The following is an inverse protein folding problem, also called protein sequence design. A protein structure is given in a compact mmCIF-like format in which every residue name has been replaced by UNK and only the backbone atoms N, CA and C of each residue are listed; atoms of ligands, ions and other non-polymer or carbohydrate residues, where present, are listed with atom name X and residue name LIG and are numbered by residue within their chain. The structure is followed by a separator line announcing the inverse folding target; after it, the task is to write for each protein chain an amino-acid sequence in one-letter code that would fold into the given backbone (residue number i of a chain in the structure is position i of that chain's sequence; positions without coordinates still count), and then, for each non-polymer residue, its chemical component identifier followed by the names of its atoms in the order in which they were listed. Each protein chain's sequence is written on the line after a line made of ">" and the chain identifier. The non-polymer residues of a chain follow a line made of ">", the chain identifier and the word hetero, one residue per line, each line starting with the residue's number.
data_IF_955512876445
#
_entry.id   IF_955512876445
#
_cell.length_a   1.000
_cell.length_b   1.000
_cell.length_c   1.000
_cell.angle_alpha   90.00
_cell.angle_beta   90.00
_cell.angle_gamma   90.00
#
_symmetry.space_group_name_H-M   'P 1'
#
loop_
_entity.id
_entity.type
_entity.pdbx_description
1 polymer ?
#
# COMPACT_ATOMS: atom_id res chain seq x y z
N UNK A 1 -30.16 11.59 11.37
CA UNK A 1 -30.48 9.66 10.58
C UNK A 1 -30.01 9.61 9.70
N UNK A 2 -30.10 9.26 8.45
CA UNK A 2 -29.03 9.27 7.24
C UNK A 2 -29.50 9.87 6.15
N UNK A 3 -29.02 10.52 5.15
CA UNK A 3 -29.39 11.21 4.52
C UNK A 3 -29.33 10.40 3.05
N UNK A 4 -30.40 10.10 2.32
CA UNK A 4 -30.81 9.11 1.36
C UNK A 4 -31.27 10.06 0.31
N UNK A 5 -30.47 9.45 -1.09
CA UNK A 5 -30.83 10.29 -2.07
C UNK A 5 -31.69 8.87 -2.68
N UNK A 6 -32.21 9.12 -4.19
CA UNK A 6 -33.13 8.10 -4.67
C UNK A 6 -32.03 7.25 -5.95
N UNK A 7 -32.91 6.72 -6.74
CA UNK A 7 -32.69 6.05 -7.93
C UNK A 7 -32.33 6.63 -9.40
N UNK A 8 -32.11 8.27 -9.27
CA UNK A 8 -31.69 8.72 -10.26
C UNK A 8 -30.71 9.84 -9.62
N UNK A 9 -30.18 10.31 -10.32
CA UNK A 9 -28.93 11.40 -10.40
C UNK A 9 -29.66 12.99 -9.64
N UNK A 10 -28.76 13.02 -8.26
CA UNK A 10 -29.34 13.55 -6.96
C UNK A 10 -27.85 14.71 -6.77
N UNK A 11 -28.80 16.23 -6.77
CA UNK A 11 -27.40 17.04 -5.51
C UNK A 11 -27.97 16.89 -4.31
N UNK A 12 -27.37 16.34 -3.58
CA UNK A 12 -27.00 16.11 -2.26
C UNK A 12 -26.12 17.18 -1.40
N UNK A 13 -26.56 18.22 -1.23
CA UNK A 13 -26.41 19.12 -0.35
C UNK A 13 -26.94 19.61 0.78
N UNK A 14 -26.62 20.98 1.73
CA UNK A 14 -27.47 21.48 2.44
C UNK A 14 -29.12 21.79 2.25
N UNK A 15 -29.29 22.02 0.79
CA UNK A 15 -30.35 21.98 0.09
C UNK A 15 -31.28 21.08 -0.48
N UNK A 16 -31.10 20.02 -0.17
CA UNK A 16 -31.58 18.73 -0.69
C UNK A 16 -32.78 18.53 -0.05
N UNK A 17 -33.48 18.13 -0.62
CA UNK A 17 -35.42 17.44 -0.17
C UNK A 17 -35.67 16.48 -0.06
N UNK A 18 -34.83 15.82 -1.03
CA UNK A 18 -35.59 14.36 -1.70
C UNK A 18 -35.25 13.26 -0.69
N UNK A 19 -34.63 13.00 0.93
CA UNK A 19 -35.16 12.34 1.81
C UNK A 19 -36.01 12.22 2.70
N UNK A 20 -36.60 10.97 2.27
CA UNK A 20 -37.86 10.44 2.73
C UNK A 20 -37.98 10.79 4.67
N UNK A 21 -36.74 10.78 5.28
CA UNK A 21 -36.72 10.47 6.59
C UNK A 21 -36.48 11.85 6.90
N UNK A 22 -36.58 12.69 6.17
CA UNK A 22 -36.39 14.07 6.45
C UNK A 22 -35.15 14.63 6.86
N UNK A 23 -33.73 13.82 7.08
CA UNK A 23 -32.40 14.29 7.23
C UNK A 23 -31.99 15.40 6.56
N UNK A 24 -31.07 15.81 6.56
CA UNK A 24 -30.33 16.91 6.07
C UNK A 24 -28.62 17.05 6.16
N UNK A 25 -27.68 17.46 5.00
CA UNK A 25 -26.86 18.12 5.44
C UNK A 25 -26.60 19.13 6.38
N UNK A 26 -25.80 18.92 7.35
CA UNK A 26 -25.37 19.92 8.43
C UNK A 26 -26.43 19.99 9.27
N UNK A 27 -26.90 19.54 9.55
CA UNK A 27 -28.39 19.56 10.27
C UNK A 27 -28.38 20.40 11.63
N UNK A 28 -26.75 20.37 12.13
CA UNK A 28 -26.54 20.46 13.54
C UNK A 28 -27.18 19.04 14.20
N UNK A 29 -27.90 18.01 14.07
CA UNK A 29 -28.04 16.98 14.90
C UNK A 29 -26.83 16.45 14.74
N UNK A 30 -26.44 15.20 15.85
CA UNK A 30 -25.90 14.01 15.99
C UNK A 30 -26.40 12.64 15.77
N UNK A 31 -26.37 12.31 14.54
CA UNK A 31 -27.09 11.26 14.31
C UNK A 31 -26.79 9.97 14.49
N UNK A 32 -25.59 9.67 14.81
CA UNK A 32 -24.68 8.78 14.96
C UNK A 32 -24.47 8.50 16.37
N UNK A 33 -24.46 7.22 17.27
CA UNK A 33 -23.54 7.14 18.70
C UNK A 33 -22.01 7.28 18.77
N UNK A 34 -21.90 8.74 18.88
CA UNK A 34 -20.40 9.36 19.25
C UNK A 34 -19.99 10.17 18.41
N UNK A 35 -20.61 10.78 16.99
CA UNK A 35 -20.72 11.75 16.24
C UNK A 35 -20.80 13.14 16.72
N UNK A 36 -19.79 13.99 16.32
CA UNK A 36 -19.88 15.44 16.34
C UNK A 36 -21.29 15.64 15.86
N UNK A 37 -21.75 17.17 16.52
CA UNK A 37 -22.85 17.71 15.41
C UNK A 37 -21.86 18.29 13.83
N UNK A 38 -23.19 17.63 12.98
CA UNK A 38 -22.79 18.11 11.41
C UNK A 38 -22.16 16.64 11.09
N UNK A 39 -21.88 15.68 11.57
CA UNK A 39 -21.33 14.41 10.91
C UNK A 39 -22.39 13.37 10.37
N UNK A 40 -22.64 13.67 9.10
CA UNK A 40 -23.63 12.99 8.21
C UNK A 40 -23.13 11.57 7.65
N UNK A 41 -24.28 10.80 7.55
CA UNK A 41 -24.14 9.55 7.20
C UNK A 41 -24.93 9.28 5.85
N UNK A 42 -24.21 9.17 4.60
CA UNK A 42 -25.31 9.61 3.38
C UNK A 42 -25.30 8.59 2.48
N UNK A 43 -26.56 8.25 1.25
CA UNK A 43 -26.31 6.95 0.86
C UNK A 43 -26.83 8.04 -0.42
N UNK A 44 -25.85 8.31 -1.55
CA UNK A 44 -26.56 8.64 -2.54
C UNK A 44 -27.37 7.86 -3.85
N UNK A 45 -27.24 6.85 -3.86
CA UNK A 45 -27.82 5.74 -4.18
C UNK A 45 -27.88 5.29 -5.76
N UNK A 46 -28.38 5.14 -6.55
CA UNK A 46 -28.19 4.76 -7.93
C UNK A 46 -28.23 5.62 -8.78
N UNK A 47 -27.55 6.10 -9.96
CA UNK A 47 -27.33 7.26 -10.79
C UNK A 47 -26.30 7.87 -10.11
N UNK A 48 -25.74 9.04 -11.37
CA UNK A 48 -24.63 9.89 -11.00
C UNK A 48 -24.92 11.03 -9.96
N UNK A 49 -24.93 10.64 -9.18
CA UNK A 49 -24.69 11.53 -8.27
C UNK A 49 -24.19 12.77 -7.64
N UNK A 50 -24.06 13.41 -7.12
CA UNK A 50 -23.18 14.73 -6.91
C UNK A 50 -23.18 15.15 -5.55
N UNK A 51 -22.31 14.89 -4.12
CA UNK A 51 -22.48 14.83 -2.64
C UNK A 51 -21.71 16.03 -2.08
N UNK A 52 -21.92 16.65 -1.13
CA UNK A 52 -21.38 17.93 -0.21
C UNK A 52 -21.49 17.32 1.07
N UNK A 53 -20.58 16.61 1.68
CA UNK A 53 -21.05 16.99 3.15
C UNK A 53 -20.44 17.75 4.03
N UNK A 54 -19.51 18.88 3.40
CA UNK A 54 -19.28 19.84 4.03
C UNK A 54 -18.48 19.79 5.66
N UNK A 55 -18.99 20.06 6.36
CA UNK A 55 -18.59 20.00 7.98
C UNK A 55 -18.57 18.77 8.57
N UNK A 56 -18.12 18.37 9.60
CA UNK A 56 -17.86 17.23 10.32
C UNK A 56 -16.93 15.61 9.73
N UNK A 57 -16.64 14.81 10.48
CA UNK A 57 -16.55 13.65 10.37
C UNK A 57 -17.64 12.58 9.67
N UNK A 58 -18.09 12.79 8.36
CA UNK A 58 -18.72 12.17 6.97
C UNK A 58 -18.50 11.11 6.80
N UNK A 59 -19.74 10.42 6.25
CA UNK A 59 -19.77 8.53 6.41
C UNK A 59 -20.24 9.38 4.37
N UNK A 60 -19.86 8.63 3.65
CA UNK A 60 -20.36 8.86 2.17
C UNK A 60 -20.21 7.86 1.33
N UNK A 61 -21.57 7.55 1.11
CA UNK A 61 -21.76 6.17 -0.06
C UNK A 61 -22.18 7.06 -1.34
N UNK A 62 -21.62 6.57 -2.54
CA UNK A 62 -22.07 6.77 -3.65
C UNK A 62 -23.21 5.63 -4.30
N UNK A 63 -22.28 4.30 -3.90
CA UNK A 63 -23.43 3.24 -4.52
C UNK A 63 -23.12 2.82 -5.92
N UNK A 64 -24.26 3.69 -6.25
CA UNK A 64 -24.11 2.62 -8.28
C UNK A 64 -24.30 4.41 -9.10
N UNK A 65 -23.11 4.42 -10.22
CA UNK A 65 -23.45 5.54 -10.92
C UNK A 65 -21.54 5.88 -11.11
N UNK A 66 -22.04 7.00 -11.64
CA UNK A 66 -20.43 7.76 -12.21
C UNK A 66 -20.83 9.23 -10.97
N UNK A 67 -20.49 9.31 -10.18
CA UNK A 67 -20.48 9.74 -8.72
C UNK A 67 -19.40 11.22 -8.44
N UNK A 68 -20.01 12.18 -7.96
CA UNK A 68 -18.87 13.54 -7.43
C UNK A 68 -19.31 13.12 -5.78
N UNK A 69 -18.15 13.03 -5.44
CA UNK A 69 -18.22 12.41 -4.21
C UNK A 69 -17.53 13.38 -2.71
N UNK A 70 -17.58 14.92 -2.30
CA UNK A 70 -16.73 15.59 -2.12
C UNK A 70 -17.11 15.63 -0.10
N UNK A 71 -16.23 14.75 0.77
CA UNK A 71 -16.15 15.06 2.11
C UNK A 71 -16.40 16.50 2.87
N UNK A 72 -15.11 17.23 2.21
CA UNK A 72 -14.61 18.72 2.71
C UNK A 72 -13.97 18.94 4.19
N UNK A 73 -14.69 19.37 5.20
CA UNK A 73 -14.01 19.50 6.41
C UNK A 73 -13.96 18.55 7.47
N UNK A 74 -12.88 17.63 7.53
CA UNK A 74 -13.46 16.60 8.41
C UNK A 74 -12.53 15.79 8.23
N UNK A 75 -12.55 14.03 9.18
CA UNK A 75 -11.71 13.08 8.87
C UNK A 75 -13.16 12.01 8.31
N UNK A 76 -13.14 12.15 6.88
CA UNK A 76 -14.08 11.69 6.21
C UNK A 76 -13.91 10.16 5.71
N UNK A 77 -14.87 9.37 5.63
CA UNK A 77 -14.75 8.04 4.97
C UNK A 77 -15.92 8.30 3.57
N UNK A 78 -15.74 8.35 2.83
CA UNK A 78 -15.94 8.17 1.29
C UNK A 78 -15.85 7.23 0.33
N UNK A 79 -16.48 6.34 -0.08
CA UNK A 79 -16.89 5.29 -0.88
C UNK A 79 -17.53 5.66 -2.09
N UNK A 80 -16.81 5.52 -3.36
CA UNK A 80 -17.34 5.82 -4.73
C UNK A 80 -18.77 4.43 -5.03
N UNK A 81 -18.25 3.48 -5.36
CA UNK A 81 -18.83 1.99 -5.65
C UNK A 81 -18.71 1.64 -6.77
N UNK A 82 -19.84 1.46 -7.42
CA UNK A 82 -19.66 1.08 -8.92
C UNK A 82 -19.98 2.41 -9.86
N UNK A 83 -18.97 2.02 -10.52
CA UNK A 83 -18.76 2.76 -11.87
C UNK A 83 -17.82 4.19 -11.73
N UNK A 84 -17.49 5.21 -12.54
CA UNK A 84 -16.25 5.73 -12.50
C UNK A 84 -16.86 7.28 -11.69
N UNK A 85 -16.03 7.23 -10.44
CA UNK A 85 -16.42 8.63 -10.05
C UNK A 85 -15.00 9.18 -9.68
N UNK A 86 -15.51 10.04 -9.05
CA UNK A 86 -14.86 11.65 -8.47
C UNK A 86 -14.84 11.56 -7.09
N UNK A 87 -13.97 11.09 -6.31
CA UNK A 87 -13.63 11.53 -5.02
C UNK A 87 -12.42 12.79 -4.54
N UNK A 88 -13.31 13.17 -3.24
CA UNK A 88 -12.18 14.31 -2.67
C UNK A 88 -12.53 14.30 -0.96
N UNK A 89 -11.08 14.32 -0.91
CA UNK A 89 -11.27 14.42 0.96
C UNK A 89 -11.29 15.86 1.00
N UNK A 90 -10.23 16.77 0.85
CA UNK A 90 -10.39 18.54 1.54
C UNK A 90 -9.19 18.03 3.09
N UNK A 91 -9.99 19.12 3.64
CA UNK A 91 -9.38 19.13 5.33
C UNK A 91 -9.68 18.17 6.14
N UNK A 92 -8.67 17.20 6.71
CA UNK A 92 -8.62 16.36 7.71
C UNK A 92 -8.07 14.89 7.13
N UNK A 93 -8.06 14.11 7.66
CA UNK A 93 -7.40 12.83 7.55
C UNK A 93 -8.38 11.35 7.35
N UNK A 94 -8.24 11.75 5.97
CA UNK A 94 -9.74 11.18 5.12
C UNK A 94 -9.40 9.45 4.48
N UNK A 95 -10.25 9.05 4.61
CA UNK A 95 -10.49 7.33 3.92
C UNK A 95 -11.08 7.10 2.18
N UNK A 96 -11.15 7.31 1.56
CA UNK A 96 -11.33 7.64 -0.16
C UNK A 96 -10.84 5.85 -0.47
N UNK A 97 -11.79 5.58 -0.84
CA UNK A 97 -12.12 4.20 -1.56
C UNK A 97 -13.09 4.44 -3.10
N UNK A 98 -12.46 4.34 -4.06
CA UNK A 98 -13.18 3.97 -5.54
C UNK A 98 -13.99 3.60 -5.64
N UNK A 99 -13.80 2.00 -5.41
CA UNK A 99 -14.31 1.04 -5.50
C UNK A 99 -14.55 0.02 -6.76
N UNK A 100 -14.87 0.01 -7.87
CA UNK A 100 -14.99 -0.44 -8.93
C UNK A 100 -15.19 0.51 -10.47
N UNK A 101 -14.10 -0.21 -11.21
CA UNK A 101 -14.38 0.76 -12.55
C UNK A 101 -12.91 1.87 -12.10
N UNK A 102 -12.84 2.70 -13.35
CA UNK A 102 -11.03 3.17 -13.19
C UNK A 102 -11.94 4.68 -12.59
N UNK A 103 -11.56 5.24 -11.53
CA UNK A 103 -11.59 6.20 -10.76
C UNK A 103 -10.56 7.44 -10.70
N UNK A 104 -10.83 8.60 -9.99
CA UNK A 104 -10.31 9.93 -9.81
C UNK A 104 -10.43 10.41 -8.34
N UNK A 105 -9.19 9.85 -7.65
CA UNK A 105 -9.30 10.21 -5.74
C UNK A 105 -8.43 11.48 -5.92
N UNK A 106 -8.74 12.53 -5.03
CA UNK A 106 -8.06 13.38 -4.82
C UNK A 106 -8.09 13.56 -3.22
N UNK A 107 -7.18 13.91 -2.57
CA UNK A 107 -7.29 13.62 -0.66
C UNK A 107 -7.16 14.94 -0.43
N UNK A 108 -5.96 15.84 -0.68
CA UNK A 108 -5.74 16.86 -0.16
C UNK A 108 -5.27 17.46 0.51
N UNK A 109 -5.62 17.96 1.99
CA UNK A 109 -4.45 18.54 3.11
C UNK A 109 -4.79 17.35 3.92
N UNK A 110 -4.11 16.24 4.59
CA UNK A 110 -4.59 15.18 5.63
C UNK A 110 -3.63 14.09 5.62
N UNK A 111 -3.34 13.14 6.77
CA UNK A 111 -2.92 11.79 6.26
C UNK A 111 -3.94 10.94 5.95
N UNK A 112 -3.92 10.98 4.71
CA UNK A 112 -5.12 10.29 3.96
C UNK A 112 -4.63 8.52 3.79
N UNK A 113 -6.05 7.69 3.95
CA UNK A 113 -5.82 6.54 2.93
C UNK A 113 -6.58 6.63 1.57
N UNK A 114 -6.14 6.45 0.36
CA UNK A 114 -6.53 6.15 -0.58
C UNK A 114 -6.72 4.69 -1.52
N UNK A 115 -7.49 3.97 -2.19
CA UNK A 115 -7.76 2.77 -2.04
C UNK A 115 -9.00 3.17 -3.75
N UNK A 116 -7.65 3.01 -4.85
CA UNK A 116 -8.29 3.12 -6.04
C UNK A 116 -9.66 1.97 -6.59
N UNK A 117 -9.07 0.54 -5.65
CA UNK A 117 -10.16 -0.25 -5.71
C UNK A 117 -9.78 -1.11 -6.99
N UNK A 118 -10.78 -1.75 -7.75
CA UNK A 118 -10.76 -2.32 -9.17
C UNK A 118 -10.97 -1.78 -10.37
N UNK A 119 -9.65 -1.37 -10.88
CA UNK A 119 -9.67 -0.52 -11.82
C UNK A 119 -8.68 0.06 -12.64
N UNK A 120 -8.50 1.14 -13.22
CA UNK A 120 -7.40 1.93 -13.32
C UNK A 120 -7.35 2.90 -13.25
N UNK A 121 -6.70 3.56 -12.37
CA UNK A 121 -7.50 4.75 -10.78
C UNK A 121 -6.43 5.67 -11.30
N UNK A 122 -6.90 6.85 -10.76
CA UNK A 122 -5.79 7.91 -10.49
C UNK A 122 -5.86 8.39 -9.11
N UNK A 123 -5.11 8.33 -8.64
CA UNK A 123 -4.99 9.12 -6.91
C UNK A 123 -4.21 9.79 -7.05
N UNK A 124 -4.17 10.68 -6.36
CA UNK A 124 -3.69 12.21 -5.66
C UNK A 124 -3.29 12.34 -4.28
N UNK A 125 -2.40 11.94 -4.04
CA UNK A 125 -2.38 12.29 -2.20
C UNK A 125 -2.46 13.75 -1.23
N UNK A 126 -1.48 14.64 -2.44
CA UNK A 126 -1.39 15.57 -2.00
C UNK A 126 -0.66 16.68 -1.37
N UNK A 127 -1.32 16.75 0.68
CA UNK A 127 0.12 17.36 1.03
C UNK A 127 -0.07 16.04 2.52
N UNK A 128 1.04 16.36 3.21
CA UNK A 128 1.27 15.80 4.44
C UNK A 128 1.43 14.15 4.05
N UNK A 129 1.08 13.03 5.09
CA UNK A 129 1.66 11.41 4.66
C UNK A 129 0.35 11.01 4.51
N UNK A 130 0.07 10.09 2.94
CA UNK A 130 -0.17 9.38 2.66
C UNK A 130 -0.19 7.97 2.69
N UNK A 131 -1.14 7.17 2.25
CA UNK A 131 -1.15 6.04 2.70
C UNK A 131 -2.47 5.19 1.34
N UNK A 132 -1.85 4.88 -0.05
CA UNK A 132 -2.01 4.04 -0.73
C UNK A 132 -1.85 2.47 -0.88
N UNK A 133 -3.09 2.28 -0.48
CA UNK A 133 -3.60 0.65 -0.52
C UNK A 133 -3.94 0.16 -2.00
N UNK A 134 -3.68 -1.63 -1.99
CA UNK A 134 -4.84 -2.04 -2.82
C UNK A 134 -4.03 -1.78 -4.04
N UNK A 135 -3.56 -1.00 -4.93
CA UNK A 135 -3.07 -1.12 -5.83
C UNK A 135 -2.97 -2.35 -6.79
N UNK A 136 -3.44 -1.93 -8.49
CA UNK A 136 -4.10 -2.82 -9.17
C UNK A 136 -3.61 -2.91 -10.92
N UNK A 137 -3.78 -2.94 -11.98
CA UNK A 137 -3.46 -3.30 -13.24
C UNK A 137 -3.97 -1.32 -13.83
N UNK A 138 -2.93 -0.50 -13.81
CA UNK A 138 -3.28 0.72 -14.72
C UNK A 138 -3.56 1.95 -13.83
N UNK A 139 -2.88 1.67 -12.85
CA UNK A 139 -2.92 2.68 -11.66
C UNK A 139 -2.15 4.11 -11.62
N UNK A 140 -2.31 5.12 -11.58
CA UNK A 140 -1.55 6.21 -11.52
C UNK A 140 -1.93 6.64 -10.23
N UNK A 141 -0.15 6.82 -9.53
CA UNK A 141 -0.19 7.32 -8.27
C UNK A 141 0.56 8.18 -8.05
N UNK A 142 0.01 9.31 -7.01
CA UNK A 142 1.24 10.70 -7.11
C UNK A 142 1.14 10.67 -5.58
N UNK A 143 2.20 11.00 -4.63
CA UNK A 143 1.90 11.42 -3.07
C UNK A 143 1.80 12.72 -2.78
N UNK A 144 2.17 13.20 -3.89
CA UNK A 144 3.01 14.63 -3.74
C UNK A 144 3.80 14.96 -2.84
N UNK A 145 4.05 16.29 -3.09
CA UNK A 145 5.58 17.06 -2.82
C UNK A 145 5.28 18.26 -1.57
N UNK A 146 4.05 18.40 -1.03
CA UNK A 146 4.29 19.27 0.10
C UNK A 146 3.80 18.97 1.93
N UNK A 147 3.87 19.71 2.34
CA UNK A 147 3.66 19.29 3.82
C UNK A 147 4.65 18.57 4.56
N UNK A 148 4.31 17.52 5.50
CA UNK A 148 5.05 16.72 5.98
C UNK A 148 5.06 15.57 5.57
N UNK A 149 5.42 15.28 4.02
CA UNK A 149 5.42 14.51 2.66
C UNK A 149 6.59 13.46 3.34
N UNK A 150 5.87 12.45 3.74
CA UNK A 150 5.84 10.93 3.71
C UNK A 150 5.13 9.57 3.52
N UNK A 151 4.77 9.95 1.89
CA UNK A 151 3.86 9.00 1.59
C UNK A 151 4.08 7.65 1.39
N UNK A 152 3.16 6.87 1.55
CA UNK A 152 3.46 5.11 1.84
C UNK A 152 2.92 4.65 0.77
N UNK A 153 3.11 3.92 -0.42
CA UNK A 153 2.83 2.93 -1.17
C UNK A 153 2.92 1.70 -0.52
N UNK A 154 1.75 0.94 0.20
CA UNK A 154 1.76 -0.57 0.71
C UNK A 154 1.41 -1.46 -0.47
N UNK A 155 2.40 -2.44 -0.64
CA UNK A 155 2.07 -3.55 -2.04
C UNK A 155 2.26 -4.72 -0.89
N UNK A 156 2.52 -4.78 0.36
CA UNK A 156 2.41 -5.86 1.24
C UNK A 156 1.52 -6.94 1.15
N UNK A 157 0.08 -6.64 0.76
CA UNK A 157 -1.24 -7.63 -0.04
C UNK A 157 -1.03 -7.66 -1.54
N UNK A 158 -0.11 -7.44 -1.74
CA UNK A 158 0.12 -7.50 -3.41
C UNK A 158 0.06 -8.99 -3.57
N UNK A 159 -0.30 -9.66 -4.98
CA UNK A 159 0.22 -10.77 -5.18
C UNK A 159 1.81 -10.76 -6.20
N UNK A 160 2.05 -11.27 -6.74
CA UNK A 160 3.30 -11.21 -7.49
C UNK A 160 3.64 -9.93 -8.39
N UNK A 161 4.88 -9.41 -8.04
CA UNK A 161 5.37 -8.04 -8.85
C UNK A 161 6.28 -8.07 -8.83
N UNK A 162 7.22 -7.29 -9.33
CA UNK A 162 8.26 -6.28 -9.29
C UNK A 162 8.35 -5.09 -9.29
N UNK A 163 8.85 -4.00 -9.10
CA UNK A 163 9.22 -2.76 -8.73
C UNK A 163 10.33 -2.34 -9.38
N UNK A 164 10.24 -1.41 -10.68
CA UNK A 164 11.62 -0.67 -10.95
C UNK A 164 11.28 0.41 -10.24
N UNK A 165 12.41 1.24 -9.95
CA UNK A 165 12.49 2.84 -9.28
C UNK A 165 13.12 3.09 -10.21
N UNK A 166 12.63 4.90 -10.64
CA UNK A 166 13.75 5.61 -11.57
C UNK A 166 14.42 6.00 -10.94
N UNK A 167 15.79 5.86 -11.43
CA UNK A 167 17.59 6.06 -10.96
C UNK A 167 17.75 7.21 -10.77
N UNK A 168 16.75 8.62 -11.20
CA UNK A 168 16.88 9.38 -11.19
C UNK A 168 16.20 10.07 -10.18
N UNK A 169 14.84 9.59 -10.06
CA UNK A 169 14.16 10.35 -8.47
C UNK A 169 13.86 8.76 -8.24
N UNK A 170 14.22 7.87 -6.95
CA UNK A 170 13.87 7.04 -6.37
C UNK A 170 12.41 7.20 -5.95
N UNK A 171 11.95 8.35 -5.72
CA UNK A 171 10.07 8.44 -5.10
C UNK A 171 9.13 8.16 -6.52
N UNK A 172 10.05 7.83 -7.43
CA UNK A 172 9.09 7.36 -8.91
C UNK A 172 9.22 6.18 -9.11
N UNK A 173 8.34 5.49 -9.97
CA UNK A 173 8.51 3.94 -10.46
C UNK A 173 7.74 3.29 -11.27
N UNK A 174 7.79 2.56 -11.74
CA UNK A 174 6.58 1.17 -12.38
C UNK A 174 6.61 0.09 -11.59
N UNK A 175 5.58 -0.22 -11.26
CA UNK A 175 4.98 -1.42 -10.78
C UNK A 175 4.82 -2.51 -12.04
N UNK A 176 4.94 -3.75 -11.99
CA UNK A 176 4.83 -4.77 -13.13
C UNK A 176 4.61 -5.88 -12.26
N UNK A 177 3.14 -6.31 -12.55
CA UNK A 177 2.61 -7.30 -11.74
C UNK A 177 3.11 -8.73 -12.72
N UNK A 178 2.50 -9.98 -11.85
CA UNK A 178 3.32 -11.00 -12.49
C UNK A 178 2.68 -12.06 -12.27
N UNK A 179 2.10 -13.09 -12.83
CA UNK A 179 1.43 -14.31 -12.97
C UNK A 179 1.98 -14.93 -12.07
N UNK A 180 1.33 -16.65 -11.64
CA UNK A 180 2.27 -17.35 -11.08
C UNK A 180 3.39 -18.26 -11.89
N UNK A 181 3.64 -17.97 -13.13
CA UNK A 181 4.98 -18.11 -13.87
C UNK A 181 5.47 -17.07 -14.26
N UNK A 182 5.37 -16.02 -13.38
CA UNK A 182 6.18 -14.60 -13.51
C UNK A 182 6.40 -14.05 -15.01
N UNK A 183 5.60 -14.16 -15.54
CA UNK A 183 5.42 -13.84 -16.55
C UNK A 183 4.28 -12.25 -16.29
N UNK A 184 4.46 -10.97 -17.02
CA UNK A 184 3.77 -9.47 -16.77
C UNK A 184 2.56 -9.50 -17.24
N UNK A 185 1.67 -9.61 -16.22
CA UNK A 185 0.47 -8.92 -16.89
C UNK A 185 0.12 -7.84 -16.68
N UNK A 186 0.76 -7.15 -16.22
CA UNK A 186 0.48 -5.10 -16.64
C UNK A 186 0.96 -4.36 -15.61
N UNK A 187 0.71 -3.50 -15.76
CA UNK A 187 1.55 -2.12 -14.94
C UNK A 187 0.95 -1.02 -13.81
N UNK A 188 1.28 -0.75 -12.98
CA UNK A 188 1.17 0.67 -12.34
C UNK A 188 2.04 1.93 -11.95
N UNK A 189 2.00 2.86 -12.52
CA UNK A 189 2.94 3.86 -11.90
C UNK A 189 2.87 4.44 -10.60
N UNK A 190 3.77 5.10 -10.43
CA UNK A 190 3.50 5.72 -9.09
C UNK A 190 4.81 7.11 -8.94
N UNK A 191 4.38 8.22 -8.58
CA UNK A 191 5.35 9.27 -8.59
C UNK A 191 5.10 10.06 -6.77
N UNK A 192 6.31 10.59 -6.62
CA UNK A 192 6.68 11.29 -5.29
C UNK A 192 6.37 10.36 -3.93
N UNK A 193 6.61 9.22 -3.91
CA UNK A 193 6.10 8.49 -2.84
C UNK A 193 7.59 7.81 -2.04
N UNK A 194 7.93 8.56 -1.03
CA UNK A 194 9.19 8.05 0.13
C UNK A 194 9.07 6.79 0.31
N UNK A 195 8.13 5.65 0.63
CA UNK A 195 8.28 4.77 0.70
C UNK A 195 7.38 3.72 0.41
N UNK A 196 8.17 2.59 -0.54
CA UNK A 196 7.18 1.37 -0.65
C UNK A 196 7.69 0.23 0.07
N UNK A 197 6.11 -0.15 0.53
CA UNK A 197 6.48 -1.65 1.13
C UNK A 197 5.84 -2.76 0.40
N UNK A 198 6.69 -3.49 0.18
CA UNK A 198 6.68 -5.30 -0.77
C UNK A 198 6.06 -5.97 0.25
N UNK A 199 5.37 -6.76 -0.53
CA UNK A 199 5.44 -8.10 0.33
C UNK A 199 6.84 -9.54 -0.10
N UNK A 200 6.69 -9.79 1.51
CA UNK A 200 7.79 -10.43 1.53
C UNK A 200 7.92 -12.07 1.62
N UNK A 201 8.29 -12.24 -0.12
CA UNK A 201 7.84 -13.05 -1.11
C UNK A 201 9.28 -14.23 -1.58
N UNK A 202 10.25 -13.15 -1.37
CA UNK A 202 11.26 -13.54 -2.07
C UNK A 202 12.31 -13.99 -1.41
N UNK A 203 12.28 -15.46 -1.16
CA UNK A 203 13.47 -16.28 -0.28
C UNK A 203 14.72 -15.47 -0.47
N UNK A 204 15.78 -14.97 0.15
CA UNK A 204 17.11 -14.77 -0.39
C UNK A 204 18.33 -16.09 -1.33
N UNK A 205 18.98 -15.94 -2.00
CA UNK A 205 19.39 -16.47 -3.43
C UNK A 205 20.80 -16.61 -2.67
N UNK A 206 21.02 -17.64 -1.96
CA UNK A 206 22.70 -17.98 -1.93
C UNK A 206 23.36 -18.58 -3.07
N UNK A 207 24.79 -18.21 -3.45
CA UNK A 207 25.67 -18.69 -4.57
C UNK A 207 26.72 -19.37 -3.46
N UNK A 208 27.10 -20.13 -4.01
CA UNK A 208 28.23 -21.54 -3.41
C UNK A 208 29.47 -20.73 -3.23
N UNK A 209 30.12 -20.50 -2.06
CA UNK A 209 30.95 -20.67 -1.68
C UNK A 209 32.42 -21.42 -1.62
N UNK A 210 33.40 -21.05 -1.87
CA UNK A 210 34.85 -22.24 -1.56
C UNK A 210 35.61 -21.28 -0.54
N UNK A 211 36.01 -22.27 0.66
CA UNK A 211 37.36 -22.15 1.17
C UNK A 211 38.46 -23.18 1.75
N UNK A 212 39.57 -22.89 2.09
CA UNK A 212 40.50 -23.94 1.90
C UNK A 212 41.09 -23.73 3.87
N UNK A 213 41.64 -24.87 4.11
CA UNK A 213 42.25 -24.35 5.26
C UNK A 213 43.53 -25.69 5.72
N UNK A 214 43.97 -25.61 6.68
CA UNK A 214 45.08 -26.68 7.11
C UNK A 214 44.08 -27.63 8.20
N UNK A 215 44.23 -29.05 8.22
CA UNK A 215 43.96 -29.70 9.46
C UNK A 215 44.00 -29.50 10.03
N UNK A 216 43.05 -29.50 11.04
CA UNK A 216 42.95 -29.03 12.55
C UNK A 216 43.11 -27.23 12.80
N UNK A 217 43.00 -26.63 11.78
CA UNK A 217 43.59 -24.96 11.67
C UNK A 217 41.49 -24.67 11.51
N UNK A 218 40.80 -24.01 11.94
CA UNK A 218 39.65 -23.68 11.81
C UNK A 218 40.00 -22.21 10.49
N UNK A 219 39.09 -21.89 10.06
CA UNK A 219 38.88 -20.72 8.73
C UNK A 219 37.17 -20.41 8.86
N UNK A 220 37.52 -18.68 8.93
CA UNK A 220 36.29 -17.85 8.39
C UNK A 220 36.11 -17.39 6.97
N UNK A 221 34.63 -18.04 6.38
CA UNK A 221 33.75 -17.80 5.92
C UNK A 221 32.99 -16.63 5.70
N UNK A 222 33.14 -15.49 4.62
CA UNK A 222 32.21 -14.80 4.27
C UNK A 222 31.13 -15.48 3.55
N UNK A 223 30.50 -15.96 3.66
CA UNK A 223 29.19 -16.76 3.73
C UNK A 223 27.98 -15.57 1.93
N UNK A 224 28.16 -14.74 2.95
CA UNK A 224 26.73 -13.50 2.96
C UNK A 224 27.68 -12.43 1.41
N UNK A 225 28.77 -12.58 1.31
CA UNK A 225 29.20 -11.61 0.06
C UNK A 225 28.97 -11.71 -1.16
N UNK A 226 27.88 -12.80 -1.68
CA UNK A 226 27.94 -13.12 -2.80
C UNK A 226 26.34 -13.39 -3.10
N UNK A 227 26.02 -13.82 -1.71
CA UNK A 227 24.22 -13.74 -1.82
C UNK A 227 23.78 -12.29 -2.01
N UNK A 228 22.14 -12.80 -2.40
CA UNK A 228 21.68 -11.71 -3.01
C UNK A 228 19.91 -12.05 -2.07
N UNK A 229 19.79 -10.83 -1.77
CA UNK A 229 17.97 -10.80 -1.76
C UNK A 229 17.16 -10.26 -2.85
N UNK A 230 16.35 -10.48 -3.50
CA UNK A 230 15.41 -9.68 -4.36
C UNK A 230 15.11 -8.33 -4.31
N UNK A 231 14.50 -8.08 -3.02
CA UNK A 231 14.10 -7.07 -2.29
C UNK A 231 15.00 -6.44 -1.80
N UNK A 232 16.21 -6.60 -1.91
CA UNK A 232 17.21 -6.05 -1.21
C UNK A 232 17.82 -5.79 0.16
N UNK A 233 16.73 -6.68 1.04
CA UNK A 233 16.58 -6.71 2.70
C UNK A 233 18.20 -7.27 2.81
N UNK A 234 18.27 -6.81 4.34
CA UNK A 234 19.56 -7.22 5.16
C UNK A 234 19.68 -9.35 5.30
N UNK A 235 20.60 -9.45 4.93
CA UNK A 235 20.85 -11.10 4.37
C UNK A 235 21.50 -11.23 6.09
N UNK A 236 20.98 -12.51 6.51
CA UNK A 236 21.13 -13.38 7.90
C UNK A 236 21.49 -14.65 7.66
N UNK A 237 22.64 -15.26 8.84
CA UNK A 237 22.58 -16.57 8.83
C UNK A 237 22.25 -16.63 9.81
N UNK A 238 20.87 -17.88 9.87
CA UNK A 238 20.21 -18.30 11.19
C UNK A 238 20.72 -19.81 11.75
N UNK A 239 20.83 -20.53 10.50
CA UNK A 239 21.54 -21.55 11.06
C UNK A 239 22.47 -22.34 10.24
N UNK A 240 23.31 -23.31 10.22
CA UNK A 240 24.66 -23.51 9.61
C UNK A 240 25.25 -25.35 10.01
N UNK A 241 25.42 -26.09 9.19
CA UNK A 241 26.12 -27.48 9.58
C UNK A 241 27.03 -27.76 8.74
N UNK A 242 28.10 -28.56 8.90
CA UNK A 242 29.13 -29.36 8.55
C UNK A 242 29.06 -31.08 9.17
N UNK A 243 29.44 -31.53 7.79
CA UNK A 243 29.66 -33.16 8.61
C UNK A 243 30.52 -33.49 9.08
N UNK A 244 31.94 -32.86 9.16
CA UNK A 244 33.16 -33.43 9.31
C UNK A 244 33.58 -32.37 9.73
N UNK A 245 32.81 -31.47 10.85
CA UNK A 245 33.33 -30.16 11.54
C UNK A 245 32.14 -29.92 12.20
N UNK A 246 32.54 -28.47 13.18
CA UNK A 246 31.83 -27.72 13.76
C UNK A 246 31.88 -26.36 12.91
N UNK A 247 30.55 -25.78 12.82
CA UNK A 247 30.78 -24.39 12.61
C UNK A 247 29.95 -23.84 13.33
N UNK A 248 30.53 -22.66 13.42
CA UNK A 248 30.09 -21.02 14.87
C UNK A 248 29.93 -19.90 13.52
N UNK A 249 28.10 -19.67 14.04
CA UNK A 249 28.14 -18.46 12.99
C UNK A 249 28.26 -17.15 13.80
N UNK A 250 28.77 -16.28 13.26
CA UNK A 250 30.01 -14.91 13.62
C UNK A 250 28.48 -14.18 14.21
N UNK A 251 28.84 -12.88 14.90
CA UNK A 251 27.83 -12.05 14.82
C UNK A 251 27.65 -11.17 13.90
N UNK A 252 28.51 -11.20 13.00
CA UNK A 252 28.97 -10.12 11.33
C UNK A 252 27.90 -11.32 10.65
N UNK A 253 27.55 -12.23 10.70
CA UNK A 253 27.23 -12.69 9.18
C UNK A 253 28.54 -14.03 9.10
N UNK A 254 29.84 -13.46 9.10
CA UNK A 254 30.56 -15.04 8.80
C UNK A 254 30.43 -16.46 9.47
N UNK A 255 30.94 -17.91 8.83
CA UNK A 255 30.80 -18.72 9.31
C UNK A 255 32.16 -18.97 10.12
N UNK A 256 32.60 -19.34 10.96
CA UNK A 256 34.06 -19.93 11.48
C UNK A 256 33.50 -21.71 11.52
N UNK A 257 34.41 -22.17 10.36
CA UNK A 257 34.17 -23.58 10.55
C UNK A 257 35.87 -24.67 11.11
N UNK A 258 35.59 -25.18 12.13
CA UNK A 258 36.44 -26.30 12.25
C UNK A 258 36.58 -27.33 12.28
N UNK A 259 37.64 -28.19 11.46
CA UNK A 259 37.50 -29.51 11.30
C UNK A 259 37.41 -30.09 12.04
N UNK A 260 36.70 -31.35 12.08
CA UNK A 260 36.82 -32.51 13.14
C UNK A 260 38.42 -32.95 13.34
N UNK A 261 39.28 -33.51 14.58
CA UNK A 261 40.53 -33.77 14.56
C UNK A 261 40.70 -34.76 13.54
N UNK A 262 42.12 -34.57 13.00
CA UNK A 262 42.35 -35.71 11.82
C UNK A 262 42.01 -35.98 10.35
N UNK A 263 40.58 -35.06 10.39
CA UNK A 263 40.05 -34.67 9.11
C UNK A 263 41.01 -34.63 8.25
N UNK A 264 40.86 -35.15 6.76
CA UNK A 264 41.75 -34.59 5.77
C UNK A 264 40.80 -35.16 4.32
N UNK A 265 39.87 -34.00 4.16
CA UNK A 265 39.20 -34.23 2.95
C UNK A 265 38.30 -32.99 2.62
N UNK A 266 37.61 -32.99 1.27
CA UNK A 266 36.43 -32.32 1.29
C UNK A 266 35.40 -31.63 2.53
N UNK A 267 34.83 -31.03 2.60
CA UNK A 267 33.37 -30.84 3.62
C UNK A 267 32.61 -30.15 2.66
N UNK A 268 31.51 -30.17 3.10
CA UNK A 268 30.17 -29.39 2.37
C UNK A 268 29.49 -28.74 3.71
N UNK A 269 29.78 -27.46 3.87
CA UNK A 269 28.54 -26.95 4.64
C UNK A 269 27.37 -25.96 4.08
N UNK A 270 26.25 -26.68 4.80
CA UNK A 270 24.92 -26.19 4.48
C UNK A 270 24.42 -25.30 5.59
N UNK A 271 24.12 -23.84 4.96
CA UNK A 271 23.69 -22.43 5.55
C UNK A 271 21.99 -22.29 5.49
N UNK A 272 21.32 -21.39 6.38
CA UNK A 272 20.04 -20.61 6.03
C UNK A 272 20.08 -19.84 6.61
#
# INVERSE_FOLDING_TARGET
>A
MTVSGTGSSDLIDTTFLGDAQGDRIDAGDATLPGAGANDDLVFAGAGDDTVFALLGDDEVYGEAGNDLLLGKEGNDLVFGGEGTDILGGAEGNDTLDGGTEGDLIFAEEGNDVLIGGSGSDTMDGGQDRDMFLGVTIGDEIDGGETGDDVDTLDLSTSGPLSVEFDALNPENGTITFLDAEGAATGTARFVNIERVILTDTTTPVASPDTATTAEDAPVVIDVLGNDTDPNGDPLTVTGATAPNGTVAINPDGTLTYTPDPDFNGPDEISYT
#
